data_IF_015498566254
#
_entry.id   IF_015498566254
#
_cell.length_a   1.000
_cell.length_b   1.000
_cell.length_c   1.000
_cell.angle_alpha   90.00
_cell.angle_beta   90.00
_cell.angle_gamma   90.00
#
_symmetry.space_group_name_H-M   'P 1'
#
loop_
_entity.id
_entity.type
_entity.pdbx_description
1 polymer ?
#
# COMPACT_ATOMS: atom_id res chain seq x y z
N UNK A 1 12.03 6.48 5.23
CA UNK A 1 13.13 5.78 5.88
C UNK A 1 12.37 5.19 7.13
N UNK A 2 12.72 3.76 7.07
CA UNK A 2 12.65 2.61 8.44
C UNK A 2 13.29 2.99 9.42
N UNK A 3 11.84 2.85 11.18
CA UNK A 3 12.46 3.10 11.80
C UNK A 3 13.24 2.12 12.72
N UNK A 4 13.80 1.03 12.08
CA UNK A 4 14.62 0.03 12.79
C UNK A 4 16.46 -0.01 11.45
N UNK A 5 16.11 0.58 10.20
CA UNK A 5 17.21 0.83 9.51
C UNK A 5 16.99 -0.80 8.68
N UNK A 6 16.36 -2.21 8.96
CA UNK A 6 15.94 -3.13 8.43
C UNK A 6 15.88 -2.79 6.55
N UNK A 7 16.81 -3.48 6.15
CA UNK A 7 16.91 -3.72 4.61
C UNK A 7 15.77 -4.10 4.10
N UNK A 8 14.65 -5.44 4.71
CA UNK A 8 13.80 -5.77 4.41
C UNK A 8 12.47 -4.92 4.72
N UNK A 9 12.15 -4.25 5.69
CA UNK A 9 10.90 -2.80 5.62
C UNK A 9 11.52 -2.33 4.69
N UNK A 10 12.26 -1.77 3.88
CA UNK A 10 12.66 -0.78 3.18
C UNK A 10 12.22 -1.44 1.33
N UNK A 11 12.63 -3.12 1.50
CA UNK A 11 12.20 -3.70 0.66
C UNK A 11 10.32 -3.66 0.40
N UNK A 12 9.74 -3.57 0.98
CA UNK A 12 8.93 -3.65 1.61
C UNK A 12 7.79 -2.43 1.03
N UNK A 13 8.17 -1.37 1.98
CA UNK A 13 8.25 -0.02 1.62
C UNK A 13 8.52 -0.16 -0.18
N UNK A 14 9.66 -0.14 -0.88
CA UNK A 14 9.58 0.59 -2.05
C UNK A 14 8.47 -0.45 -2.90
N UNK A 15 8.12 -1.72 -2.76
CA UNK A 15 6.75 -2.45 -3.97
C UNK A 15 5.59 -1.92 -3.17
N UNK A 16 5.39 -1.25 -2.19
CA UNK A 16 3.94 -0.74 -1.83
C UNK A 16 4.56 1.04 -2.91
N UNK A 17 5.23 1.81 -2.72
CA UNK A 17 5.43 2.97 -3.36
C UNK A 17 5.22 2.33 -4.78
N UNK A 18 6.32 1.73 -5.27
CA UNK A 18 5.94 1.64 -6.82
C UNK A 18 4.52 1.16 -7.00
N UNK A 19 3.52 0.45 -6.64
CA UNK A 19 2.36 0.31 -6.54
C UNK A 19 1.59 1.22 -6.93
N UNK A 20 1.56 2.10 -5.46
CA UNK A 20 0.64 3.25 -5.52
C UNK A 20 0.64 4.24 -6.78
N UNK A 21 2.53 4.45 -7.47
CA UNK A 21 3.16 5.33 -8.14
C UNK A 21 2.51 4.53 -9.74
N UNK A 22 2.67 3.25 -10.01
CA UNK A 22 2.25 2.95 -11.23
C UNK A 22 1.39 2.77 -11.09
N UNK A 23 -0.19 2.14 -10.55
CA UNK A 23 -1.20 2.06 -10.56
C UNK A 23 -2.66 2.96 -10.14
N UNK A 24 -2.02 3.69 -9.07
CA UNK A 24 -2.83 4.81 -8.19
C UNK A 24 -2.83 5.93 -8.33
N UNK A 25 -1.80 6.73 -8.77
CA UNK A 25 -1.54 8.15 -8.99
C UNK A 25 -1.09 8.33 -10.50
N UNK A 26 -1.34 9.86 -10.90
CA UNK A 26 -0.65 9.93 -12.11
C UNK A 26 0.91 10.80 -11.42
N UNK A 27 1.30 10.56 -12.73
CA UNK A 27 2.91 11.38 -13.30
C UNK A 27 2.89 12.48 -12.14
N UNK A 28 2.05 13.37 -12.53
CA UNK A 28 2.30 15.28 -12.23
C UNK A 28 0.73 15.53 -11.63
N UNK A 29 0.49 16.58 -10.97
CA UNK A 29 -0.53 16.89 -10.04
C UNK A 29 -0.23 18.85 -10.46
N UNK A 30 -1.32 19.24 -10.62
CA UNK A 30 -1.68 20.88 -10.80
C UNK A 30 -1.06 21.56 -9.78
N UNK A 31 -1.02 21.31 -8.17
CA UNK A 31 -0.63 21.57 -7.01
C UNK A 31 -0.37 20.71 -5.78
N UNK A 32 0.31 21.01 -4.90
CA UNK A 32 0.93 20.45 -3.67
C UNK A 32 -0.77 19.79 -3.23
N UNK A 33 -1.86 20.48 -2.91
CA UNK A 33 -3.10 20.27 -2.05
C UNK A 33 -3.76 19.34 -3.08
N UNK A 34 -3.88 19.18 -4.61
CA UNK A 34 -4.48 17.86 -5.31
C UNK A 34 -3.57 16.95 -5.10
N UNK A 35 -2.20 16.67 -4.88
CA UNK A 35 -1.38 15.90 -4.46
C UNK A 35 -1.91 15.29 -3.30
N UNK A 36 -1.80 16.05 -2.56
CA UNK A 36 -2.40 15.24 -1.20
C UNK A 36 -3.17 14.56 -1.06
N UNK A 37 -4.37 15.21 -1.76
CA UNK A 37 -5.85 14.27 -1.93
C UNK A 37 -5.84 13.52 -2.87
N UNK A 38 -5.04 13.21 -3.71
CA UNK A 38 -5.18 12.06 -4.86
C UNK A 38 -4.17 10.75 -3.63
N UNK A 39 -2.81 11.15 -3.12
CA UNK A 39 -2.10 10.36 -2.37
C UNK A 39 -2.74 9.79 -1.08
N UNK A 40 -3.81 10.79 -0.56
CA UNK A 40 -4.52 9.76 0.52
C UNK A 40 -5.76 8.74 -0.08
N UNK A 41 -6.25 9.32 -1.23
CA UNK A 41 -7.43 8.47 -2.19
C UNK A 41 -6.48 7.24 -2.60
N UNK A 42 -5.17 7.47 -2.95
CA UNK A 42 -4.26 5.86 -3.48
C UNK A 42 -4.34 5.17 -2.20
N UNK A 43 -3.90 5.71 -0.72
CA UNK A 43 -3.75 4.74 0.15
C UNK A 43 -4.68 4.11 1.09
N UNK A 44 -6.08 5.18 0.64
CA UNK A 44 -7.55 4.53 0.97
C UNK A 44 -7.82 2.99 0.31
N UNK A 45 -7.63 3.32 -1.12
CA UNK A 45 -8.15 2.87 -2.00
C UNK A 45 -6.50 1.12 -2.57
N UNK A 46 -5.65 1.44 -1.91
CA UNK A 46 -4.77 -0.04 -1.80
C UNK A 46 -4.76 -0.85 -0.54
N UNK A 47 -5.32 0.03 0.76
CA UNK A 47 -5.84 -0.66 2.43
C UNK A 47 -6.89 -1.06 2.07
N UNK A 48 -7.98 -0.53 1.38
CA UNK A 48 -9.23 -0.88 2.22
C UNK A 48 -10.08 -1.80 1.14
N UNK A 49 -9.59 -1.61 -0.28
CA UNK A 49 -10.37 -2.01 -1.50
C UNK A 49 -9.58 -2.92 -2.36
N UNK A 50 -8.37 -2.67 -2.20
CA UNK A 50 -7.27 -3.72 -3.41
C UNK A 50 -7.36 -4.98 -2.59
N UNK A 51 -7.86 -6.35 -3.08
CA UNK A 51 -7.62 -7.58 -2.72
C UNK A 51 -6.01 -7.89 -3.18
N UNK A 52 -5.75 -8.42 -2.09
CA UNK A 52 -4.04 -8.84 -2.33
C UNK A 52 -4.24 -10.19 -2.63
N UNK A 53 -3.56 -10.37 -3.54
CA UNK A 53 -3.69 -12.25 -3.79
C UNK A 53 -2.48 -13.32 -2.60
N UNK A 54 -1.31 -12.34 -1.81
CA UNK A 54 -0.38 -13.06 -0.96
C UNK A 54 -0.93 -13.08 -0.03
N UNK A 55 -1.94 -12.35 0.77
CA UNK A 55 -3.25 -12.41 1.68
C UNK A 55 -4.47 -12.95 1.36
N UNK A 56 -4.59 -14.20 0.34
CA UNK A 56 -5.84 -15.13 0.53
C UNK A 56 -7.03 -13.59 0.04
N UNK A 57 -6.78 -13.03 -1.06
CA UNK A 57 -7.63 -11.83 -1.43
C UNK A 57 -8.09 -10.87 -0.88
N UNK A 58 -8.11 -10.56 0.30
CA UNK A 58 -8.12 -9.56 1.51
C UNK A 58 -7.26 -8.89 1.53
N UNK A 59 -8.10 -7.15 1.19
CA UNK A 59 -7.22 -6.08 1.60
C UNK A 59 -6.28 -6.28 2.69
N UNK A 60 -5.45 -5.07 2.39
CA UNK A 60 -4.35 -5.04 4.03
C UNK A 60 -4.86 -4.97 5.23
N UNK A 61 -6.34 -4.03 5.25
CA UNK A 61 -6.77 -3.98 6.70
C UNK A 61 -7.09 -4.67 7.25
N UNK A 62 -8.37 -5.46 6.53
CA UNK A 62 -8.95 -6.64 6.56
C UNK A 62 -7.90 -8.11 6.89
N UNK A 63 -6.12 -8.49 6.08
CA UNK A 63 -5.31 -9.46 7.04
C UNK A 63 -4.71 -8.28 8.30
N UNK A 64 -4.30 -7.10 8.50
CA UNK A 64 -4.20 -6.54 9.26
C UNK A 64 -5.07 -7.01 10.57
N UNK A 65 -5.97 -6.93 10.50
CA UNK A 65 -7.24 -6.59 11.75
C UNK A 65 -7.33 -8.58 12.24
N UNK A 66 -6.90 -9.61 11.10
CA UNK A 66 -6.91 -11.19 11.12
C UNK A 66 -5.76 -11.35 12.49
N UNK A 67 -5.85 -12.37 13.37
CA UNK A 67 -5.04 -12.69 14.14
C UNK A 67 -5.25 -14.55 13.54
N UNK A 68 -3.41 -15.09 13.95
CA UNK A 68 -3.43 -16.18 13.46
C UNK A 68 -2.92 -16.48 11.74
N UNK A 69 -2.56 -17.44 11.06
CA UNK A 69 -2.13 -18.14 10.44
C UNK A 69 -3.27 -17.29 8.87
N UNK A 70 -2.07 -16.69 7.70
CA UNK A 70 -3.34 -16.35 6.90
C UNK A 70 -2.54 -17.42 5.46
N UNK A 71 -3.56 -18.44 5.25
CA UNK A 71 -2.97 -19.10 4.57
C UNK A 71 -2.83 -18.54 2.98
N UNK A 72 -1.23 -18.45 2.90
CA UNK A 72 -0.87 -18.27 1.54
C UNK A 72 -1.08 -19.61 0.62
N UNK A 73 -1.80 -18.80 -0.97
CA UNK A 73 -2.14 -19.57 -1.92
C UNK A 73 -0.51 -19.77 -3.00
#
# INVERSE_FOLDING_TARGET
MTQNGDPLENALAERVNGILKDELLEKNHKNHKQAICNVSVAISTYNYQRPHGSINYLTSIEAHNMSGELKRR
#
